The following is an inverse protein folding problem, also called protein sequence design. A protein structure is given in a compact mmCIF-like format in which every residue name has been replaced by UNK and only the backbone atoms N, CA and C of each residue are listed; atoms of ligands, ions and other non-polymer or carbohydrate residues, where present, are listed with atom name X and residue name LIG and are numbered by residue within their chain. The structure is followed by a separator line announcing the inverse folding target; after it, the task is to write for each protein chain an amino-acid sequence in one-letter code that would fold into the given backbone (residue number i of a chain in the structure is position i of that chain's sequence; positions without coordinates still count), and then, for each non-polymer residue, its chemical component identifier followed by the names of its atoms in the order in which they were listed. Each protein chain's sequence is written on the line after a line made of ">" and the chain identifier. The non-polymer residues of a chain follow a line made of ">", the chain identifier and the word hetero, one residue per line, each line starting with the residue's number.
data_IF_334666202301
#
_entry.id   IF_334666202301
#
_cell.length_a   1.000
_cell.length_b   1.000
_cell.length_c   1.000
_cell.angle_alpha   90.00
_cell.angle_beta   90.00
_cell.angle_gamma   90.00
#
_symmetry.space_group_name_H-M   'P 1'
#
loop_
_entity.id
_entity.type
_entity.pdbx_description
1 polymer ?
#
# COMPACT_ATOMS: atom_id res chain seq x y z
N UNK A 1 18.37 11.27 1.49
CA UNK A 1 18.58 11.54 2.29
C UNK A 1 18.65 12.77 3.28
N UNK A 2 18.55 13.21 4.37
CA UNK A 2 19.00 14.25 4.87
C UNK A 2 20.23 14.40 6.29
N UNK A 3 21.05 15.09 6.38
CA UNK A 3 21.71 15.12 7.89
C UNK A 3 20.66 15.96 8.81
N UNK A 4 20.59 15.38 9.72
CA UNK A 4 19.88 16.19 10.61
C UNK A 4 21.32 17.35 11.54
N UNK A 5 21.82 16.70 11.45
CA UNK A 5 23.47 17.95 12.42
C UNK A 5 24.21 19.06 11.27
N UNK A 6 23.98 18.34 9.82
CA UNK A 6 24.77 19.22 9.04
C UNK A 6 23.75 19.53 7.76
N UNK A 7 22.58 19.12 7.78
CA UNK A 7 21.70 19.43 6.64
C UNK A 7 22.19 19.22 5.25
N UNK A 8 23.38 18.88 5.09
CA UNK A 8 23.72 17.93 3.51
C UNK A 8 23.06 16.82 3.15
N UNK A 9 22.42 16.99 1.79
CA UNK A 9 21.59 15.82 1.27
C UNK A 9 22.31 15.46 0.41
N UNK A 10 21.62 13.61 0.04
CA UNK A 10 22.26 13.35 -0.58
C UNK A 10 21.74 12.02 -1.16
N UNK A 11 21.82 11.67 -2.71
CA UNK A 11 21.16 10.03 -2.77
C UNK A 11 21.95 8.77 -2.15
N UNK A 12 21.48 8.12 -1.30
CA UNK A 12 22.40 7.05 -0.61
C UNK A 12 22.10 5.81 -1.49
N UNK A 13 23.05 5.31 -1.63
CA UNK A 13 22.85 3.36 -2.71
C UNK A 13 22.49 2.23 -1.36
N UNK A 14 21.74 1.39 -1.48
CA UNK A 14 21.76 0.45 -0.46
C UNK A 14 22.53 -0.39 0.32
N UNK A 15 23.82 -0.05 -0.86
CA UNK A 15 25.84 -0.31 -0.14
C UNK A 15 25.72 0.73 0.97
N UNK A 16 25.70 2.06 0.82
CA UNK A 16 26.12 2.84 1.81
C UNK A 16 24.54 3.07 3.23
N UNK A 17 23.35 2.74 3.27
CA UNK A 17 22.62 2.00 4.03
C UNK A 17 22.91 0.78 4.78
N UNK A 18 23.26 0.31 4.10
CA UNK A 18 23.81 -1.11 4.89
C UNK A 18 24.89 -0.55 5.91
N UNK A 19 25.94 -0.16 5.45
CA UNK A 19 27.17 0.25 6.13
C UNK A 19 27.00 1.53 7.46
N UNK A 20 26.12 2.21 6.95
CA UNK A 20 25.46 3.16 7.79
C UNK A 20 24.67 2.67 9.11
N UNK A 21 23.55 1.64 8.73
CA UNK A 21 23.08 0.76 9.86
C UNK A 21 24.20 0.09 10.72
N UNK A 22 25.24 -0.13 9.84
CA UNK A 22 26.69 -0.80 10.82
C UNK A 22 27.61 0.18 11.49
N UNK A 23 27.00 0.98 11.36
CA UNK A 23 27.95 2.52 11.89
C UNK A 23 28.99 2.52 11.45
N UNK A 24 29.56 1.71 10.36
CA UNK A 24 30.83 1.78 9.59
C UNK A 24 30.56 3.01 8.27
N UNK A 25 29.92 3.65 8.01
CA UNK A 25 29.72 5.00 7.18
C UNK A 25 28.41 5.98 8.23
N UNK A 26 28.88 7.25 7.70
CA UNK A 26 28.53 8.61 8.23
C UNK A 26 27.67 9.40 7.15
N UNK A 27 27.30 10.83 7.69
CA UNK A 27 27.20 11.46 6.74
C UNK A 27 28.51 12.17 5.74
N UNK A 28 28.18 12.54 4.65
CA UNK A 28 29.27 12.43 3.78
C UNK A 28 29.89 13.85 4.20
N UNK A 29 29.06 14.99 4.34
CA UNK A 29 28.98 16.02 4.82
C UNK A 29 30.12 16.35 6.63
N UNK A 30 29.55 16.18 7.39
CA UNK A 30 29.94 16.03 8.70
C UNK A 30 30.40 14.59 9.17
N UNK A 31 30.32 13.48 9.07
CA UNK A 31 30.38 12.44 9.63
C UNK A 31 29.83 11.70 10.62
N UNK A 32 28.11 12.05 11.10
CA UNK A 32 27.93 12.12 11.54
C UNK A 32 26.70 10.03 11.25
N UNK A 33 27.43 9.29 12.26
CA UNK A 33 26.55 8.51 11.77
C UNK A 33 25.14 7.97 12.35
N UNK A 34 24.71 6.85 11.93
CA UNK A 34 23.01 6.33 12.92
C UNK A 34 23.33 6.10 14.57
N UNK A 35 24.13 6.29 14.97
CA UNK A 35 23.83 6.51 17.15
C UNK A 35 23.57 7.87 17.03
N UNK A 36 23.71 8.91 16.43
CA UNK A 36 23.57 10.28 17.14
C UNK A 36 22.53 10.85 16.82
N UNK A 37 21.28 11.46 17.97
CA UNK A 37 20.11 12.26 17.72
C UNK A 37 19.79 12.83 16.43
N UNK A 38 20.95 13.60 15.97
CA UNK A 38 20.46 14.08 14.80
C UNK A 38 20.82 13.35 13.30
N UNK A 39 21.16 12.00 13.53
CA UNK A 39 21.58 11.28 12.06
C UNK A 39 21.06 11.33 11.11
N UNK A 40 21.71 10.96 9.95
CA UNK A 40 21.14 10.61 8.45
C UNK A 40 19.77 9.94 8.70
N UNK A 41 18.78 10.87 7.71
CA UNK A 41 17.32 10.07 7.35
C UNK A 41 17.30 10.13 6.35
N UNK A 42 15.89 9.58 5.91
CA UNK A 42 14.79 9.52 4.96
C UNK A 42 14.60 10.88 4.47
N UNK A 43 14.74 11.70 3.46
CA UNK A 43 13.74 12.58 3.35
C UNK A 43 12.75 12.69 2.22
N UNK A 44 11.56 13.38 1.97
CA UNK A 44 10.54 13.11 0.81
C UNK A 44 11.54 13.59 -0.43
N UNK A 45 11.47 12.59 -1.69
CA UNK A 45 12.17 12.90 -2.83
C UNK A 45 11.66 13.93 -3.53
N UNK A 46 12.54 15.29 -3.63
CA UNK A 46 11.75 16.34 -4.34
C UNK A 46 11.42 16.06 -5.44
N UNK A 47 11.27 15.37 -6.52
CA UNK A 47 10.55 14.66 -7.38
C UNK A 47 9.13 14.07 -6.88
N UNK A 48 8.93 14.04 -5.62
CA UNK A 48 7.94 13.15 -5.82
C UNK A 48 6.45 13.90 -5.91
N UNK A 49 5.21 13.56 -6.51
CA UNK A 49 3.93 14.35 -7.21
C UNK A 49 3.14 15.01 -6.15
N UNK A 50 3.40 14.03 -4.53
CA UNK A 50 2.56 14.27 -3.51
C UNK A 50 2.88 14.92 -2.97
N UNK A 51 4.05 16.24 -3.30
CA UNK A 51 4.33 16.95 -2.31
C UNK A 51 3.29 17.99 -2.68
N UNK A 52 2.19 17.85 -3.86
CA UNK A 52 1.46 18.73 -4.62
C UNK A 52 0.05 18.18 -3.60
N UNK A 53 -0.42 19.17 -2.47
CA UNK A 53 -1.63 18.63 -2.56
C UNK A 53 -3.18 18.73 -3.46
N UNK A 54 -3.45 19.24 -4.33
CA UNK A 54 -3.87 19.03 -5.00
C UNK A 54 -3.75 17.71 -5.96
N UNK A 55 -2.56 17.22 -6.24
CA UNK A 55 -2.03 15.92 -6.55
C UNK A 55 -2.27 15.01 -5.60
N UNK A 56 -1.88 15.13 -4.36
CA UNK A 56 -2.42 14.17 -3.50
C UNK A 56 -3.76 13.68 -3.45
N UNK A 57 -4.82 14.43 -3.87
CA UNK A 57 -6.27 14.01 -3.77
C UNK A 57 -6.38 13.54 -5.43
N UNK A 58 -5.67 14.01 -6.43
CA UNK A 58 -6.01 12.47 -7.84
C UNK A 58 -5.55 11.62 -7.76
N UNK A 59 -4.06 11.85 -7.35
CA UNK A 59 -3.11 10.30 -6.90
C UNK A 59 -4.27 8.89 -6.98
N UNK A 60 -3.66 7.69 -7.00
CA UNK A 60 -4.39 6.85 -7.04
C UNK A 60 -3.49 6.32 -5.37
N UNK A 61 -3.97 6.04 -4.78
CA UNK A 61 -3.08 5.24 -3.27
C UNK A 61 -3.37 3.66 -3.30
N UNK A 62 -2.07 2.99 -2.64
CA UNK A 62 -2.35 1.56 -2.72
C UNK A 62 -2.01 1.09 -1.23
N UNK A 63 -2.48 -0.39 -0.94
CA UNK A 63 -2.11 -0.78 -0.35
C UNK A 63 -2.60 -1.95 0.31
N UNK A 64 -1.60 -3.19 0.71
CA UNK A 64 -1.94 -4.51 0.42
C UNK A 64 -2.76 -5.37 1.73
N UNK A 65 -3.28 -6.37 1.64
CA UNK A 65 -3.87 -6.63 2.58
C UNK A 65 -4.26 -8.28 3.20
N UNK A 66 -4.66 -9.06 3.70
CA UNK A 66 -5.34 -10.64 3.66
C UNK A 66 -6.65 -10.18 3.74
N UNK A 67 -7.31 -9.01 3.81
CA UNK A 67 -8.55 -9.15 3.71
C UNK A 67 -9.83 -8.61 2.59
N UNK A 68 -10.31 -9.02 1.79
CA UNK A 68 -10.91 -9.00 0.58
C UNK A 68 -11.73 -7.79 0.40
N UNK A 69 -12.05 -7.06 1.24
CA UNK A 69 -12.83 -6.05 1.70
C UNK A 69 -11.56 -5.02 2.85
N UNK A 70 -11.15 -3.76 2.30
CA UNK A 70 -10.58 -2.96 3.12
C UNK A 70 -10.33 -1.71 2.45
N UNK A 71 -10.77 -0.78 3.26
CA UNK A 71 -10.95 -0.47 4.74
C UNK A 71 -12.33 -1.18 4.78
N UNK A 72 -12.82 -1.64 6.04
CA UNK A 72 -14.38 -2.21 5.75
C UNK A 72 -14.73 -1.14 7.32
N UNK A 73 -15.72 -0.42 6.83
CA UNK A 73 -16.50 0.75 7.23
C UNK A 73 -17.13 0.00 8.44
N UNK A 74 -17.31 -1.15 8.64
CA UNK A 74 -18.63 -1.70 9.61
C UNK A 74 -17.91 -2.80 10.32
N UNK A 75 -16.49 -3.00 10.70
CA UNK A 75 -15.88 -3.74 10.62
C UNK A 75 -16.13 -3.85 12.61
N UNK A 76 -16.49 -5.04 13.20
CA UNK A 76 -16.42 -4.97 14.46
C UNK A 76 -14.99 -5.26 14.99
N UNK A 77 -14.82 -4.68 15.61
CA UNK A 77 -13.21 -4.31 16.30
C UNK A 77 -13.35 -5.63 17.23
N UNK A 78 -14.44 -5.70 17.93
CA UNK A 78 -14.07 -6.68 19.32
C UNK A 78 -15.00 -8.20 18.73
N UNK A 79 -15.06 -8.58 17.50
CA UNK A 79 -15.77 -9.72 17.38
C UNK A 79 -14.38 -10.68 17.77
N UNK A 80 -13.29 -10.24 17.98
CA UNK A 80 -12.32 -11.53 17.95
C UNK A 80 -11.50 -11.45 19.26
N UNK A 81 -12.60 -10.76 20.21
CA UNK A 81 -12.26 -10.90 21.76
C UNK A 81 -13.49 -11.67 22.34
N UNK A 82 -12.50 -12.93 23.56
CA UNK A 82 -13.57 -13.45 24.34
C UNK A 82 -13.80 -13.05 25.43
N UNK A 83 -15.05 -13.71 25.45
CA UNK A 83 -16.32 -13.02 26.91
C UNK A 83 -15.29 -13.07 28.09
N UNK A 84 -14.06 -13.82 28.18
CA UNK A 84 -13.31 -13.67 29.31
C UNK A 84 -12.44 -12.14 29.28
N UNK A 85 -11.66 -12.11 27.57
CA UNK A 85 -10.58 -10.83 27.72
C UNK A 85 -11.81 -9.47 28.27
N UNK A 86 -13.25 -9.74 27.53
CA UNK A 86 -13.95 -8.24 27.79
C UNK A 86 -14.06 -8.33 28.84
N UNK A 87 -14.66 -9.26 29.84
CA UNK A 87 -14.56 -8.95 31.41
C UNK A 87 -13.71 -8.05 31.79
N UNK A 88 -12.17 -9.34 31.88
CA UNK A 88 -10.99 -8.54 32.28
C UNK A 88 -10.54 -6.95 31.90
N UNK A 89 -11.03 -6.72 30.92
CA UNK A 89 -11.07 -5.22 29.97
C UNK A 89 -12.08 -4.39 31.46
N UNK A 90 -13.36 -5.10 30.95
CA UNK A 90 -13.97 -4.14 31.79
C UNK A 90 -13.59 -3.97 33.29
N UNK A 91 -13.34 -4.73 33.69
CA UNK A 91 -12.61 -5.00 35.59
C UNK A 91 -11.51 -4.07 35.95
N UNK A 92 -10.88 -4.21 34.62
CA UNK A 92 -9.17 -3.27 34.83
C UNK A 92 -9.39 -1.98 34.89
N UNK A 93 -10.76 -1.77 34.17
CA UNK A 93 -10.74 0.11 34.05
C UNK A 93 -11.59 0.62 34.86
N UNK A 94 -10.96 1.91 35.34
CA UNK A 94 -11.50 2.54 36.25
C UNK A 94 -13.21 3.19 35.65
N UNK A 95 -13.00 3.49 34.40
CA UNK A 95 -14.43 3.68 33.54
C UNK A 95 -15.25 2.74 33.03
N UNK A 96 -16.90 2.79 33.00
CA UNK A 96 -17.07 1.76 32.51
C UNK A 96 -16.98 1.53 31.24
N UNK A 97 -17.39 0.83 29.86
CA UNK A 97 -17.36 0.58 28.88
C UNK A 97 -16.06 0.41 28.37
N UNK A 98 -14.76 0.12 29.06
CA UNK A 98 -13.46 -0.51 28.37
C UNK A 98 -13.55 -0.97 26.81
N UNK A 99 -14.45 -1.72 26.60
CA UNK A 99 -14.76 -2.44 25.36
C UNK A 99 -15.21 -1.80 24.22
N UNK A 100 -16.05 -0.91 24.33
CA UNK A 100 -16.41 0.24 23.34
C UNK A 100 -15.43 0.84 23.54
N UNK A 101 -15.07 2.08 24.57
CA UNK A 101 -13.62 2.67 24.24
C UNK A 101 -12.28 2.12 23.67
N UNK A 102 -11.99 0.79 23.74
CA UNK A 102 -11.03 0.21 22.53
C UNK A 102 -11.29 0.08 21.66
N UNK A 103 -12.49 -0.54 21.19
CA UNK A 103 -13.56 -0.55 19.79
C UNK A 103 -13.42 0.67 18.90
N UNK A 104 -13.78 1.69 19.85
CA UNK A 104 -13.82 3.06 19.08
C UNK A 104 -12.43 3.33 18.74
N UNK A 105 -11.38 3.30 19.96
CA UNK A 105 -9.87 3.61 19.19
C UNK A 105 -9.43 2.72 18.47
N UNK A 106 -9.66 1.64 17.79
CA UNK A 106 -9.23 0.39 16.90
C UNK A 106 -9.63 0.96 15.55
N UNK A 107 -11.25 1.18 15.63
CA UNK A 107 -11.57 2.04 14.36
C UNK A 107 -11.10 3.45 14.08
N UNK A 108 -10.76 3.88 15.07
CA UNK A 108 -9.84 5.38 14.53
C UNK A 108 -8.48 5.16 14.16
N UNK A 109 -8.13 4.12 14.26
CA UNK A 109 -7.12 3.98 13.40
C UNK A 109 -6.69 4.51 12.23
N UNK A 110 -5.55 5.37 11.57
CA UNK A 110 -5.28 5.32 10.43
C UNK A 110 -4.98 4.35 9.18
N UNK A 111 -5.54 4.34 8.53
CA UNK A 111 -4.90 3.68 7.08
C UNK A 111 -4.03 3.52 6.39
N UNK A 112 -3.03 3.35 6.57
CA UNK A 112 -1.37 3.61 5.92
C UNK A 112 -1.91 3.08 4.14
N UNK A 113 -1.50 4.16 3.37
CA UNK A 113 -1.39 3.63 2.11
C UNK A 113 -0.21 3.96 1.45
N UNK A 114 0.32 3.32 0.36
CA UNK A 114 1.31 4.31 -0.32
C UNK A 114 1.47 4.19 -1.63
N UNK A 115 2.87 4.25 -2.09
CA UNK A 115 2.88 3.95 -3.54
C UNK A 115 2.35 2.33 -3.76
N UNK A 116 2.34 2.18 -5.30
CA UNK A 116 2.00 0.75 -5.40
C UNK A 116 3.15 -0.04 -5.04
N UNK A 117 4.73 0.32 -5.68
CA UNK A 117 5.80 -0.63 -4.74
C UNK A 117 5.75 -0.57 -3.06
N UNK A 118 5.33 0.42 -2.64
CA UNK A 118 5.03 0.15 -1.22
C UNK A 118 4.19 -0.71 -0.72
N UNK A 119 2.97 -0.46 -1.60
CA UNK A 119 2.27 -1.66 -1.09
C UNK A 119 2.56 -3.25 -1.47
N UNK A 120 3.28 -3.23 -2.62
CA UNK A 120 3.87 -4.45 -3.01
C UNK A 120 5.11 -5.28 -1.86
N UNK A 121 5.80 -4.23 -1.60
CA UNK A 121 6.59 -4.19 -1.07
C UNK A 121 6.45 -4.88 0.56
N UNK A 122 5.49 -4.35 1.43
CA UNK A 122 4.69 -4.07 2.92
C UNK A 122 4.30 -6.31 2.14
N UNK A 123 3.55 -6.04 1.32
CA UNK A 123 3.13 -7.72 1.32
C UNK A 123 4.52 -8.72 1.52
N UNK A 124 5.14 -8.18 0.80
CA UNK A 124 6.35 -9.74 0.90
C UNK A 124 6.94 -9.19 2.19
N UNK A 125 7.44 -7.84 2.76
CA UNK A 125 7.62 -7.97 4.63
C UNK A 125 6.45 -9.14 4.90
N UNK A 126 5.52 -9.03 5.28
CA UNK A 126 4.25 -9.62 5.67
C UNK A 126 4.67 -11.47 4.97
N UNK A 127 4.69 -11.85 4.10
CA UNK A 127 5.39 -12.89 4.15
C UNK A 127 6.57 -13.35 4.28
N UNK A 128 7.34 -12.61 4.56
CA UNK A 128 8.56 -13.37 5.02
C UNK A 128 8.60 -13.49 6.58
N UNK A 129 7.89 -12.31 7.44
CA UNK A 129 8.29 -11.91 8.19
C UNK A 129 6.77 -12.12 9.19
N UNK A 130 6.11 -12.59 8.97
CA UNK A 130 4.59 -13.06 9.17
C UNK A 130 4.27 -13.84 9.35
N UNK A 131 4.69 -14.95 8.18
CA UNK A 131 4.10 -16.25 7.85
C UNK A 131 3.20 -15.94 6.91
N UNK A 132 2.84 -15.83 6.18
CA UNK A 132 1.48 -15.02 5.68
C UNK A 132 1.97 -15.69 4.30
N UNK A 133 3.20 -16.23 3.82
CA UNK A 133 2.90 -17.33 2.57
C UNK A 133 2.16 -17.97 1.89
N UNK A 134 1.11 -18.62 2.07
CA UNK A 134 0.11 -19.56 1.98
C UNK A 134 -1.09 -18.28 1.93
N UNK A 135 -1.37 -17.18 2.14
CA UNK A 135 -2.49 -16.61 2.11
C UNK A 135 -2.65 -15.58 1.03
N UNK A 136 -4.22 -15.69 0.70
CA UNK A 136 -4.64 -14.82 -0.46
C UNK A 136 -4.44 -12.95 -0.11
N UNK A 137 -3.26 -12.43 -0.59
CA UNK A 137 -3.58 -11.25 -0.74
C UNK A 137 -4.22 -10.59 -1.85
N UNK A 138 -4.94 -9.18 -0.88
CA UNK A 138 -5.43 -8.42 -2.11
C UNK A 138 -4.31 -6.91 -1.94
N UNK A 139 -4.60 -6.42 -3.27
CA UNK A 139 -4.36 -5.18 -3.72
C UNK A 139 -5.20 -4.21 -3.49
N UNK A 140 -5.34 -3.34 -2.41
CA UNK A 140 -6.20 -2.29 -2.63
C UNK A 140 -5.82 -0.78 -3.06
N UNK A 141 -6.95 -0.38 -4.19
CA UNK A 141 -6.66 0.79 -5.08
C UNK A 141 -7.91 1.49 -4.26
N UNK A 142 -7.19 3.05 -3.77
CA UNK A 142 -7.57 3.60 -2.72
C UNK A 142 -7.78 5.36 -3.91
N UNK A 143 -8.73 5.97 -3.79
CA UNK A 143 -9.16 6.90 -4.15
C UNK A 143 -9.34 8.04 -3.45
N UNK A 144 -8.78 9.06 -3.05
CA UNK A 144 -9.07 10.39 -1.38
C UNK A 144 -10.96 10.86 -2.16
N UNK A 145 -11.39 11.32 -1.14
CA UNK A 145 -12.25 12.57 -1.46
C UNK A 145 -11.79 13.55 -1.63
N UNK A 146 -12.29 14.35 -2.55
CA UNK A 146 -11.75 15.97 -2.80
C UNK A 146 -12.12 16.66 -2.27
N UNK A 147 -13.17 16.75 -1.01
CA UNK A 147 -13.39 17.18 0.19
C UNK A 147 -12.51 16.79 1.41
N UNK A 148 -11.33 15.86 1.28
CA UNK A 148 -11.00 15.47 2.35
C UNK A 148 -9.68 16.76 2.57
N UNK A 149 -9.16 16.87 3.58
CA UNK A 149 -8.47 17.71 5.04
C UNK A 149 -7.49 17.02 5.11
N UNK A 150 -6.22 17.49 4.71
CA UNK A 150 -4.57 17.40 4.34
C UNK A 150 -4.04 18.08 5.12
N UNK A 151 -3.31 17.33 6.18
CA UNK A 151 -2.03 18.09 6.82
C UNK A 151 -1.34 19.30 5.82
N UNK A 152 -0.87 20.20 6.25
CA UNK A 152 0.24 20.80 5.49
C UNK A 152 1.63 20.26 5.27
N UNK A 153 1.91 20.31 4.48
CA UNK A 153 3.49 19.31 4.29
C UNK A 153 3.58 17.93 4.92
N UNK A 154 5.10 17.35 4.63
CA UNK A 154 5.19 16.07 4.45
C UNK A 154 5.50 15.95 6.25
N UNK A 155 5.37 15.06 6.54
CA UNK A 155 5.75 14.59 8.16
C UNK A 155 6.89 13.26 8.57
N UNK A 156 7.69 13.04 8.95
CA UNK A 156 7.95 11.57 9.60
C UNK A 156 6.55 10.81 10.24
N UNK A 157 6.80 9.31 9.68
CA UNK A 157 5.82 8.53 9.70
C UNK A 157 5.18 8.51 11.39
N UNK A 158 3.69 8.78 11.63
CA UNK A 158 2.78 9.09 12.92
C UNK A 158 2.99 7.89 13.43
N UNK A 159 3.96 6.59 14.02
CA UNK A 159 3.18 5.65 14.40
C UNK A 159 3.81 5.33 15.86
N UNK A 160 2.75 4.62 16.38
CA UNK A 160 3.86 4.09 17.88
C UNK A 160 4.41 3.58 17.92
N UNK A 161 4.96 2.89 19.32
CA UNK A 161 5.88 1.96 19.22
C UNK A 161 5.24 0.22 18.67
N UNK A 162 3.97 0.36 18.53
CA UNK A 162 3.57 -0.99 17.89
C UNK A 162 2.75 -0.47 16.38
N UNK A 163 3.23 0.47 16.12
CA UNK A 163 3.18 0.65 14.05
C UNK A 163 1.97 1.37 13.99
N UNK A 164 0.92 1.40 15.11
CA UNK A 164 -0.16 2.41 14.76
C UNK A 164 -0.15 3.77 14.90
N UNK A 165 -0.86 4.65 13.52
CA UNK A 165 -0.78 5.69 13.49
C UNK A 165 -2.82 6.31 14.10
N UNK A 166 -2.50 7.71 14.85
CA UNK A 166 -3.76 8.11 15.03
C UNK A 166 -3.92 9.79 14.83
N UNK A 167 -4.59 9.76 13.78
CA UNK A 167 -4.42 11.70 13.02
C UNK A 167 -4.56 12.56 14.34
N UNK A 168 -5.94 12.06 14.94
CA UNK A 168 -6.38 13.10 15.89
C UNK A 168 -4.92 13.09 17.14
N UNK A 169 -4.38 12.40 17.35
CA UNK A 169 -2.93 12.79 17.92
C UNK A 169 -1.82 13.38 17.78
N UNK A 170 -2.05 13.88 16.23
CA UNK A 170 -0.81 14.43 15.37
C UNK A 170 -1.11 15.81 14.51
N UNK A 171 -2.28 15.40 14.18
CA UNK A 171 -2.97 16.70 13.35
C UNK A 171 -3.97 17.49 14.13
N UNK A 172 -4.25 18.67 13.60
CA UNK A 172 -4.88 19.52 14.17
C UNK A 172 -6.42 18.93 13.72
N UNK A 173 -8.15 19.45 14.66
CA UNK A 173 -9.40 18.88 14.56
C UNK A 173 -9.96 18.62 13.28
N UNK A 174 -10.34 17.78 12.40
CA UNK A 174 -10.81 18.09 11.43
C UNK A 174 -9.91 17.74 10.44
N UNK A 175 -8.59 17.35 10.16
CA UNK A 175 -7.65 17.16 9.42
C UNK A 175 -8.07 15.60 9.38
N UNK A 176 -7.70 14.54 8.25
CA UNK A 176 -8.29 13.36 8.03
C UNK A 176 -7.39 12.48 7.20
N UNK A 177 -6.20 13.27 6.50
CA UNK A 177 -5.03 12.88 5.64
C UNK A 177 -3.84 13.14 6.27
N UNK A 178 -2.82 12.32 6.92
CA UNK A 178 -1.68 12.84 6.81
C UNK A 178 -0.52 12.45 6.02
N UNK A 179 -0.07 13.14 4.78
CA UNK A 179 1.43 12.86 4.47
C UNK A 179 2.43 12.77 5.07
N UNK A 180 3.30 11.28 4.66
CA UNK A 180 4.96 11.21 5.29
C UNK A 180 5.79 10.64 4.55
N UNK A 181 7.34 11.16 5.01
CA UNK A 181 8.04 10.21 4.59
C UNK A 181 8.43 8.63 4.50
N UNK A 182 7.94 7.88 3.82
CA UNK A 182 8.08 6.29 3.85
C UNK A 182 9.23 6.04 4.05
N UNK A 183 9.67 5.21 4.80
CA UNK A 183 11.01 4.94 5.51
C UNK A 183 11.11 3.61 5.27
N UNK A 184 10.09 2.49 5.10
CA UNK A 184 9.99 0.94 5.00
C UNK A 184 10.17 0.45 3.94
N UNK A 185 8.88 0.95 2.98
CA UNK A 185 9.07 -0.13 2.26
C UNK A 185 8.71 0.38 0.74
N UNK A 186 8.77 2.11 0.78
CA UNK A 186 9.55 2.64 -0.72
C UNK A 186 10.26 4.30 0.28
N UNK A 187 10.88 3.92 0.42
CA UNK A 187 12.03 4.87 1.11
C UNK A 187 12.43 6.20 0.06
N UNK A 188 12.08 7.41 0.88
CA UNK A 188 12.03 8.80 0.59
C UNK A 188 10.54 9.06 -0.46
N UNK A 189 10.13 7.84 -0.65
CA UNK A 189 8.37 8.19 -1.03
C UNK A 189 7.50 8.85 -0.57
N UNK A 190 6.79 10.14 -0.61
CA UNK A 190 5.32 9.70 0.27
C UNK A 190 4.39 8.73 0.61
N UNK A 191 4.28 8.55 1.64
CA UNK A 191 2.83 7.69 1.70
C UNK A 191 1.86 8.25 2.62
N UNK A 192 0.78 7.68 3.33
CA UNK A 192 -0.54 8.69 3.42
C UNK A 192 -1.08 7.62 4.68
N UNK A 193 -1.06 8.51 5.84
CA UNK A 193 -2.06 8.02 7.00
C UNK A 193 -3.45 8.95 6.75
N UNK A 194 -4.34 7.61 6.84
CA UNK A 194 -5.79 8.14 6.20
C UNK A 194 -6.70 8.20 7.30
N UNK A 195 -7.83 9.11 7.89
CA UNK A 195 -8.77 8.46 8.25
C UNK A 195 -9.99 7.58 6.92
N UNK A 196 -10.85 6.55 7.63
CA UNK A 196 -11.20 5.70 6.59
C UNK A 196 -12.38 6.59 6.18
N UNK A 197 -13.11 7.84 6.63
CA UNK A 197 -13.67 8.53 5.50
C UNK A 197 -13.00 10.13 4.84
N UNK A 198 -11.82 9.41 4.67
CA UNK A 198 -11.12 10.62 3.35
C UNK A 198 -11.08 9.89 2.29
N UNK A 199 -11.66 8.97 2.26
CA UNK A 199 -11.50 7.52 1.19
C UNK A 199 -12.97 7.87 0.44
N UNK A 200 -12.94 8.14 -0.70
CA UNK A 200 -13.92 7.79 -1.91
C UNK A 200 -14.43 6.72 -1.86
N UNK A 201 -13.42 5.88 -2.82
CA UNK A 201 -13.34 4.74 -3.56
C UNK A 201 -12.51 3.84 -3.21
N UNK A 202 -12.45 2.45 -3.28
CA UNK A 202 -11.61 1.77 -3.56
C UNK A 202 -11.86 0.77 -4.33
N UNK A 203 -11.45 0.24 -5.11
CA UNK A 203 -11.12 -1.46 -5.72
C UNK A 203 -10.39 -2.15 -5.14
N UNK A 204 -10.52 -3.26 -5.01
CA UNK A 204 -9.64 -4.69 -4.86
C UNK A 204 -9.71 -5.64 -5.46
N UNK A 205 -8.22 -5.83 -6.05
CA UNK A 205 -7.77 -6.82 -6.77
C UNK A 205 -7.30 -7.81 -5.97
N UNK A 206 -7.76 -9.54 -6.47
CA UNK A 206 -6.76 -10.31 -5.75
C UNK A 206 -5.67 -10.89 -6.15
N UNK A 207 -4.29 -10.91 -5.80
CA UNK A 207 -2.64 -10.89 -6.05
C UNK A 207 -2.48 -12.18 -6.21
N UNK A 208 -2.74 -13.18 -7.27
CA UNK A 208 -2.41 -14.03 -7.59
C UNK A 208 -1.59 -14.86 -6.84
N UNK A 209 -1.76 -16.04 -6.06
CA UNK A 209 -1.00 -16.81 -5.31
C UNK A 209 0.22 -17.21 -6.27
N UNK A 210 1.65 -18.01 -5.77
CA UNK A 210 2.40 -18.50 -6.31
C UNK A 210 1.51 -20.31 -6.90
N UNK A 211 1.25 -19.47 -8.44
CA UNK A 211 0.90 -20.93 -9.54
C UNK A 211 1.72 -21.79 -9.89
N UNK A 212 2.14 -23.14 -9.33
CA UNK A 212 2.82 -23.82 -9.61
C UNK A 212 3.11 -24.01 -11.06
N UNK A 213 4.69 -23.30 -11.43
CA UNK A 213 5.11 -22.92 -12.71
C UNK A 213 5.10 -24.34 -13.39
N UNK A 214 5.31 -25.31 -13.38
CA UNK A 214 4.94 -26.04 -13.64
C UNK A 214 3.62 -26.87 -14.31
N UNK A 215 3.03 -26.32 -13.52
CA UNK A 215 1.39 -26.64 -14.21
C UNK A 215 1.09 -26.29 -15.70
N UNK A 216 0.63 -27.45 -16.37
CA UNK A 216 0.87 -27.99 -17.98
C UNK A 216 -0.13 -26.87 -18.36
N UNK A 217 -1.15 -26.35 -17.76
CA UNK A 217 -1.71 -25.30 -17.93
C UNK A 217 -1.32 -24.00 -18.36
N UNK A 218 -0.63 -23.41 -17.66
CA UNK A 218 0.21 -22.23 -17.36
C UNK A 218 1.65 -22.23 -18.29
N UNK A 219 1.94 -23.68 -18.80
CA UNK A 219 3.09 -23.41 -19.36
C UNK A 219 1.62 -23.17 -21.23
N UNK A 220 0.97 -24.27 -21.31
CA UNK A 220 -0.12 -24.29 -22.86
C UNK A 220 -0.06 -22.44 -23.06
N UNK A 221 -0.91 -22.25 -21.62
CA UNK A 221 -1.74 -20.83 -21.93
C UNK A 221 -0.75 -19.59 -22.02
N UNK A 222 0.61 -19.81 -21.38
CA UNK A 222 1.92 -19.16 -22.04
C UNK A 222 2.28 -19.00 -23.35
N UNK A 223 2.40 -19.97 -23.71
CA UNK A 223 3.12 -20.82 -24.82
C UNK A 223 1.98 -19.80 -26.09
N UNK A 224 0.63 -19.87 -25.57
CA UNK A 224 -0.56 -19.93 -26.58
C UNK A 224 -0.69 -17.89 -26.79
N UNK A 225 -0.35 -17.37 -25.22
CA UNK A 225 -0.31 -15.77 -25.38
C UNK A 225 0.76 -15.42 -26.43
N UNK A 226 2.45 -15.98 -26.04
CA UNK A 226 3.36 -15.40 -26.84
C UNK A 226 3.53 -15.44 -28.54
N UNK A 227 2.56 -17.12 -28.60
CA UNK A 227 2.30 -16.89 -30.25
C UNK A 227 1.29 -16.00 -30.45
N UNK A 228 0.06 -15.52 -29.62
CA UNK A 228 -0.85 -14.63 -30.08
C UNK A 228 0.19 -13.06 -30.19
N UNK A 229 0.55 -12.94 -29.37
CA UNK A 229 1.47 -11.52 -29.56
C UNK A 229 2.59 -11.46 -30.58
N UNK A 230 2.76 -12.60 -31.74
CA UNK A 230 3.53 -12.60 -32.86
C UNK A 230 2.58 -12.91 -33.74
N UNK A 231 1.34 -13.03 -33.69
CA UNK A 231 0.25 -13.01 -35.01
C UNK A 231 0.13 -11.17 -35.05
N UNK A 232 -0.36 -10.97 -36.39
CA UNK A 232 -0.96 -9.85 -36.86
C UNK A 232 -2.20 -9.85 -35.86
N UNK A 233 -2.84 -8.61 -35.94
CA UNK A 233 -4.15 -7.66 -34.96
C UNK A 233 -5.23 -8.29 -35.83
N UNK A 234 -6.18 -9.42 -35.81
CA UNK A 234 -7.47 -9.04 -36.60
C UNK A 234 -8.32 -8.33 -36.65
N UNK A 235 -8.89 -8.70 -37.99
CA UNK A 235 -9.95 -7.72 -38.37
C UNK A 235 -11.10 -7.62 -38.03
N UNK A 236 -12.01 -6.74 -36.91
CA UNK A 236 -13.40 -6.98 -36.37
C UNK A 236 -14.06 -6.88 -37.79
N UNK A 237 -14.99 -7.63 -37.53
CA UNK A 237 -15.75 -7.50 -38.97
C UNK A 237 -17.01 -6.29 -38.44
N UNK A 238 -16.57 -5.19 -38.71
CA UNK A 238 -17.85 -4.26 -39.44
C UNK A 238 -19.19 -4.25 -39.84
N UNK A 239 -20.29 -3.94 -39.72
CA UNK A 239 -21.22 -4.28 -40.28
C UNK A 239 -21.87 -3.32 -40.75
N UNK A 240 -21.09 -1.87 -40.91
CA UNK A 240 -20.89 -0.59 -41.67
C UNK A 240 -19.92 -0.23 -42.53
N UNK A 241 -19.75 -0.59 -43.69
CA UNK A 241 -18.67 -0.41 -44.18
C UNK A 241 -18.18 1.13 -44.39
N UNK A 242 -18.35 1.78 -43.96
CA UNK A 242 -18.07 3.54 -43.67
C UNK A 242 -17.12 4.10 -42.89
N UNK A 243 -16.40 2.96 -41.87
CA UNK A 243 -15.39 3.14 -41.30
C UNK A 243 -14.14 2.23 -41.31
N UNK A 244 -12.78 2.89 -40.79
CA UNK A 244 -11.94 1.95 -40.77
C UNK A 244 -12.03 1.06 -39.93
N UNK A 245 -11.50 -0.15 -40.27
CA UNK A 245 -11.37 -1.75 -39.13
C UNK A 245 -11.08 -1.64 -38.56
N UNK A 246 -11.91 -1.99 -37.39
CA UNK A 246 -11.05 -1.69 -35.75
C UNK A 246 -10.53 -3.07 -36.30
N UNK A 247 -9.30 -3.30 -35.49
CA UNK A 247 -8.30 -4.55 -35.69
C UNK A 247 -8.41 -4.84 -33.98
N UNK A 248 -8.20 -5.74 -33.34
CA UNK A 248 -7.67 -5.97 -31.94
C UNK A 248 -6.64 -7.10 -31.90
N UNK A 249 -5.57 -6.80 -31.14
CA UNK A 249 -4.08 -7.32 -31.36
C UNK A 249 -4.96 -9.25 -30.72
N UNK A 250 -4.27 -9.97 -31.47
CA UNK A 250 -4.19 -11.12 -31.33
C UNK A 250 -4.22 -11.47 -30.14
N UNK A 251 -3.18 -11.10 -29.16
CA UNK A 251 -3.31 -11.62 -27.74
C UNK A 251 -4.06 -10.95 -26.93
N UNK A 252 -4.52 -9.92 -27.04
CA UNK A 252 -6.09 -9.88 -26.34
C UNK A 252 -7.10 -10.40 -26.53
N UNK A 253 -7.52 -10.56 -27.96
CA UNK A 253 -8.09 -12.10 -28.13
C UNK A 253 -7.78 -13.52 -27.23
N UNK A 254 -6.77 -13.57 -27.45
CA UNK A 254 -6.45 -14.80 -27.05
C UNK A 254 -6.51 -14.62 -25.55
N UNK A 255 -5.92 -13.66 -24.81
CA UNK A 255 -6.60 -13.69 -22.93
C UNK A 255 -7.88 -13.67 -23.00
N UNK A 256 -8.61 -13.31 -23.84
CA UNK A 256 -10.28 -12.95 -23.23
C UNK A 256 -10.34 -14.75 -23.39
N UNK A 257 -9.98 -15.45 -24.25
CA UNK A 257 -10.85 -16.63 -24.53
C UNK A 257 -9.79 -17.47 -23.55
N UNK A 258 -8.42 -17.44 -22.98
CA UNK A 258 -8.03 -18.01 -21.68
C UNK A 258 -8.69 -17.76 -20.52
N UNK A 259 -9.14 -16.11 -20.28
CA UNK A 259 -10.32 -16.04 -19.23
C UNK A 259 -11.75 -16.69 -19.09
N UNK A 260 -12.02 -17.18 -20.13
CA UNK A 260 -13.32 -17.75 -20.23
C UNK A 260 -13.26 -19.17 -20.20
N UNK A 261 -11.48 -20.02 -20.72
CA UNK A 261 -12.08 -21.25 -20.24
C UNK A 261 -11.52 -21.36 -18.92
N UNK A 262 -10.89 -20.83 -18.16
CA UNK A 262 -10.40 -21.12 -16.53
C UNK A 262 -11.37 -20.69 -15.81
N UNK A 263 -12.06 -19.67 -16.27
CA UNK A 263 -13.57 -19.66 -15.33
C UNK A 263 -14.78 -20.01 -15.87
N UNK A 264 -14.81 -20.87 -17.04
CA UNK A 264 -15.95 -22.23 -16.76
C UNK A 264 -15.12 -23.60 -16.23
N UNK A 265 -14.10 -23.69 -15.50
CA UNK A 265 -13.58 -25.47 -15.12
C UNK A 265 -13.40 -25.14 -13.88
N UNK A 266 -14.15 -23.90 -13.05
CA UNK A 266 -13.90 -23.47 -11.41
C UNK A 266 -15.66 -23.80 -11.02
N UNK A 267 -16.96 -24.50 -12.19
CA UNK A 267 -17.96 -24.93 -11.28
C UNK A 267 -18.10 -26.82 -11.18
#
# INVERSE_FOLDING_TARGET
>A
MTCGACTHEWDATVDWLDRFDQGKEGCPGCGTDCRGEDHPDFTAAPDDPAHDEAATRDLTWYHSSTYAVSPDRDFDAASDLTDETKLRMESMSAHPGAVERWAARQKSKALHVGTYEAAIENMFRRINDEGGSADQFFLHRARLRQDCMIEPGVHPEPTDFVGNAYLAEVCEPGVNVLRYVNVHEDASRISLALDINAIDAVQSIPIPLQIARDEAWIIGATERLNHANLRPPEPVASRLRRFRPRTIPALISEGRQLVTEVGGNCR
#
